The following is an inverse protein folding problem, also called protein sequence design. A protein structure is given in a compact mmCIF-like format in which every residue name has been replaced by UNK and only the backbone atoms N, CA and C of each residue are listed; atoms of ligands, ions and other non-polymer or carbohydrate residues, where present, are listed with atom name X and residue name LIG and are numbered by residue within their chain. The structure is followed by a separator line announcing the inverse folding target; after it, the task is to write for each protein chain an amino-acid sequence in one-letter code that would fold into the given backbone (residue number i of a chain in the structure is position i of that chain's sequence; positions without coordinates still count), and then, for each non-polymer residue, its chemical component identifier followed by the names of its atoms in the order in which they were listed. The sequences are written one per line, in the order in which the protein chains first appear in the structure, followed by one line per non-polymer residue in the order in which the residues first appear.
data_IF_781523336874
#
_entry.id   IF_781523336874
#
_cell.length_a   1.000
_cell.length_b   1.000
_cell.length_c   1.000
_cell.angle_alpha   90.00
_cell.angle_beta   90.00
_cell.angle_gamma   90.00
#
_symmetry.space_group_name_H-M   'P 1'
#
loop_
_entity.id
_entity.type
_entity.pdbx_description
1 polymer ?
#
# COMPACT_ATOMS: atom_id res chain seq x y z
N UNK A 1 8.24 -11.79 15.65
CA UNK A 1 9.58 -11.77 14.69
C UNK A 1 10.13 -10.98 15.77
N UNK A 2 11.41 -10.34 16.29
CA UNK A 2 11.62 -9.71 17.50
C UNK A 2 11.98 -8.55 16.87
N UNK A 3 12.31 -7.71 17.49
CA UNK A 3 12.59 -6.45 17.43
C UNK A 3 13.67 -6.10 16.43
N UNK A 4 14.58 -6.78 16.55
CA UNK A 4 15.91 -6.59 15.84
C UNK A 4 15.67 -7.09 13.90
N UNK A 5 15.38 -8.18 13.74
CA UNK A 5 14.62 -8.96 12.99
C UNK A 5 13.56 -7.67 12.15
N UNK A 6 12.65 -7.35 12.73
CA UNK A 6 12.14 -6.46 12.60
C UNK A 6 12.69 -5.48 11.63
N UNK A 7 13.56 -4.81 12.53
CA UNK A 7 14.24 -3.39 11.56
C UNK A 7 15.32 -4.30 10.15
N UNK A 8 15.65 -5.25 10.54
CA UNK A 8 16.65 -5.84 9.29
C UNK A 8 15.00 -6.08 8.25
N UNK A 9 14.16 -6.49 8.40
CA UNK A 9 12.87 -6.44 7.30
C UNK A 9 12.38 -5.73 6.97
N UNK A 10 12.51 -4.29 7.87
CA UNK A 10 11.52 -2.67 6.90
C UNK A 10 13.04 -2.42 5.98
N UNK A 11 14.43 -2.48 6.69
CA UNK A 11 15.38 -2.47 5.74
C UNK A 11 15.24 -2.91 4.33
N UNK A 12 14.98 -4.30 4.26
CA UNK A 12 14.89 -5.07 2.92
C UNK A 12 13.62 -4.98 2.49
N UNK A 13 12.67 -4.54 2.86
CA UNK A 13 11.45 -4.14 2.27
C UNK A 13 11.55 -2.04 1.72
N UNK A 14 11.83 -1.93 2.19
CA UNK A 14 12.32 -0.34 2.17
C UNK A 14 13.50 0.43 2.33
N UNK A 15 14.67 0.19 1.67
CA UNK A 15 15.99 0.54 1.83
C UNK A 15 15.85 1.86 2.39
N UNK A 16 14.99 2.95 2.32
CA UNK A 16 15.09 4.02 1.98
C UNK A 16 14.27 4.81 2.97
N UNK A 17 13.38 4.12 3.67
CA UNK A 17 12.92 4.35 4.46
C UNK A 17 13.24 5.14 6.16
N UNK A 18 12.55 6.17 6.37
CA UNK A 18 13.40 6.61 7.95
C UNK A 18 13.96 6.03 8.88
N UNK A 19 14.73 6.08 9.66
CA UNK A 19 15.43 5.74 10.57
C UNK A 19 14.33 5.94 11.98
N UNK A 20 13.53 6.50 12.19
CA UNK A 20 13.08 7.15 13.11
C UNK A 20 11.75 6.22 13.04
N UNK A 21 10.78 5.69 12.08
CA UNK A 21 10.08 5.20 11.36
C UNK A 21 9.94 3.56 12.12
N UNK A 22 11.60 2.86 12.50
CA UNK A 22 11.43 1.65 12.64
C UNK A 22 11.04 1.55 14.44
N UNK A 23 11.26 2.87 15.18
CA UNK A 23 11.06 3.14 16.60
C UNK A 23 9.40 3.26 16.82
N UNK A 24 8.83 3.85 15.79
CA UNK A 24 7.87 3.95 15.88
C UNK A 24 6.63 2.92 16.03
N UNK A 25 7.14 2.25 14.77
CA UNK A 25 5.93 0.83 14.83
C UNK A 25 6.47 0.01 15.70
N UNK A 26 7.64 -0.01 16.44
CA UNK A 26 7.83 -1.27 17.67
C UNK A 26 7.32 -0.40 18.87
N UNK A 27 6.85 0.80 19.02
CA UNK A 27 6.20 1.66 19.88
C UNK A 27 4.60 1.04 20.05
N UNK A 28 4.21 1.54 18.56
CA UNK A 28 3.03 0.99 18.41
C UNK A 28 2.37 -0.42 18.88
N UNK A 29 3.17 -1.05 18.44
CA UNK A 29 3.12 -2.81 19.11
C UNK A 29 2.92 -2.77 20.28
N UNK A 30 3.88 -2.18 20.91
CA UNK A 30 3.62 -2.29 22.23
C UNK A 30 2.57 -1.21 23.36
N UNK A 31 1.95 -0.54 22.12
CA UNK A 31 1.30 0.25 22.74
C UNK A 31 -0.27 -0.49 22.15
N UNK A 32 -0.56 -1.83 21.04
CA UNK A 32 -1.47 -2.05 21.28
C UNK A 32 -1.72 -3.12 22.19
N UNK A 33 -0.57 -3.73 22.17
CA UNK A 33 -0.66 -4.87 23.84
C UNK A 33 -0.96 -3.80 24.78
N UNK A 34 -0.82 -3.01 25.05
CA UNK A 34 -0.51 -2.34 26.48
C UNK A 34 -1.94 -2.01 26.93
N UNK A 35 -2.97 -1.96 25.55
CA UNK A 35 -4.18 -1.26 25.37
C UNK A 35 -5.12 -2.79 25.65
N UNK A 36 -4.13 -4.18 25.61
CA UNK A 36 -4.96 -5.20 25.46
C UNK A 36 -5.42 -5.71 23.87
N UNK A 37 -5.16 -4.72 23.12
CA UNK A 37 -5.28 -5.57 21.59
C UNK A 37 -4.65 -6.40 21.35
N UNK A 38 -5.10 -7.56 20.88
CA UNK A 38 -3.96 -8.82 20.20
C UNK A 38 -3.92 -9.40 18.97
N UNK A 39 -3.17 -9.52 18.17
CA UNK A 39 -3.51 -9.93 17.09
C UNK A 39 -4.32 -11.35 16.84
N UNK A 40 -5.52 -11.27 15.92
CA UNK A 40 -6.37 -12.17 15.51
C UNK A 40 -7.33 -12.50 17.00
N UNK A 41 -7.44 -11.41 17.85
CA UNK A 41 -8.23 -11.86 18.91
C UNK A 41 -7.42 -12.83 20.08
N UNK A 42 -6.36 -13.34 19.72
CA UNK A 42 -5.63 -14.38 20.50
C UNK A 42 -4.66 -13.71 22.09
N UNK A 43 -5.52 -13.62 22.80
CA UNK A 43 -5.30 -13.02 23.87
C UNK A 43 -3.68 -13.88 24.38
N UNK A 44 -2.68 -12.94 25.09
CA UNK A 44 -1.32 -13.57 25.17
C UNK A 44 -0.88 -13.00 26.85
N UNK A 45 -0.47 -14.21 27.76
CA UNK A 45 0.30 -13.43 28.92
C UNK A 45 1.54 -13.06 28.66
N UNK A 46 2.30 -13.32 27.68
CA UNK A 46 4.00 -12.78 27.37
C UNK A 46 3.53 -11.68 26.62
N UNK A 47 3.68 -10.62 27.40
CA UNK A 47 3.22 -9.59 26.52
C UNK A 47 4.43 -8.79 25.58
N UNK A 48 5.39 -9.62 25.41
CA UNK A 48 6.68 -9.12 24.56
C UNK A 48 6.76 -10.32 23.49
N UNK A 49 6.25 -10.88 23.95
CA UNK A 49 5.76 -12.32 22.68
C UNK A 49 4.61 -11.37 21.88
N UNK A 50 3.38 -10.89 22.46
CA UNK A 50 2.57 -10.15 21.99
C UNK A 50 2.85 -9.45 20.99
N UNK A 51 3.61 -8.33 21.38
CA UNK A 51 4.10 -7.19 20.69
C UNK A 51 4.86 -8.17 19.21
N UNK A 52 6.00 -9.31 19.29
CA UNK A 52 6.63 -9.51 18.29
C UNK A 52 5.35 -10.10 17.35
N UNK A 53 4.11 -10.66 17.94
CA UNK A 53 2.91 -11.03 16.79
C UNK A 53 2.64 -9.71 16.08
N UNK A 54 2.50 -8.68 16.58
CA UNK A 54 1.87 -7.55 16.17
C UNK A 54 2.99 -7.00 14.87
N UNK A 55 4.50 -6.99 15.44
CA UNK A 55 5.60 -7.19 14.48
C UNK A 55 5.25 -7.58 13.11
N UNK A 56 5.12 -8.96 13.13
CA UNK A 56 4.58 -10.23 12.60
C UNK A 56 3.56 -9.57 11.50
N UNK A 57 3.12 -9.02 12.12
CA UNK A 57 1.23 -8.53 11.34
C UNK A 57 1.50 -7.29 10.18
N UNK A 58 2.81 -6.14 10.77
CA UNK A 58 3.57 -4.94 10.15
C UNK A 58 4.06 -5.65 8.93
N UNK A 59 4.97 -6.73 9.05
CA UNK A 59 5.81 -7.26 7.98
C UNK A 59 5.39 -7.62 6.97
N UNK A 60 4.51 -8.76 7.30
CA UNK A 60 3.71 -9.65 6.95
C UNK A 60 2.58 -8.08 5.64
N UNK A 61 2.06 -7.22 6.32
CA UNK A 61 1.35 -5.95 5.74
C UNK A 61 1.94 -4.89 4.87
N UNK A 62 3.16 -4.72 5.35
CA UNK A 62 4.65 -3.99 4.09
C UNK A 62 4.95 -4.98 3.29
N UNK A 63 5.09 -6.35 3.52
CA UNK A 63 5.57 -6.94 2.29
C UNK A 63 4.41 -6.88 1.55
N UNK A 64 3.10 -7.06 1.92
CA UNK A 64 1.84 -7.01 0.47
C UNK A 64 1.70 -5.94 -0.42
N UNK A 65 1.73 -4.67 0.75
CA UNK A 65 1.98 -3.12 0.02
C UNK A 65 3.04 -3.55 -0.78
N UNK A 66 4.39 -3.50 -0.54
CA UNK A 66 5.50 -3.68 -1.75
C UNK A 66 5.13 -5.00 -2.69
N UNK A 67 4.54 -6.11 -2.87
CA UNK A 67 4.44 -6.90 -3.60
C UNK A 67 2.96 -6.33 -4.74
N UNK A 68 1.97 -5.59 -4.02
CA UNK A 68 1.37 -5.15 -4.90
C UNK A 68 1.39 -4.16 -5.61
N UNK A 69 2.30 -3.11 -5.07
CA UNK A 69 2.10 -1.83 -5.41
C UNK A 69 3.86 -1.21 -5.26
N UNK A 70 4.86 -2.24 -5.27
CA UNK A 70 6.27 -1.54 -5.29
C UNK A 70 6.45 -1.08 -3.85
N UNK A 71 8.57 -0.76 -4.28
CA UNK A 71 9.07 -0.43 -3.03
C UNK A 71 8.64 0.72 -2.87
N UNK A 72 8.51 1.79 -3.35
CA UNK A 72 7.85 3.50 -3.29
C UNK A 72 7.07 3.47 -2.36
N UNK A 73 6.06 2.62 -2.52
CA UNK A 73 4.45 2.53 -2.24
C UNK A 73 4.82 1.97 -0.84
N UNK A 74 5.52 0.60 -0.20
CA UNK A 74 5.99 0.60 0.88
C UNK A 74 6.46 1.42 2.05
N UNK A 75 7.44 2.01 1.20
CA UNK A 75 8.49 2.85 2.20
C UNK A 75 7.77 3.99 2.22
N UNK A 76 6.35 4.90 1.89
CA UNK A 76 5.72 5.54 2.04
C UNK A 76 4.48 5.72 3.11
N UNK A 77 4.31 4.02 3.06
CA UNK A 77 3.27 3.60 4.47
C UNK A 77 4.77 3.56 5.57
N UNK A 78 5.41 2.79 5.86
CA UNK A 78 6.26 3.26 6.89
C UNK A 78 6.65 4.19 7.21
N UNK A 79 6.79 5.03 6.47
CA UNK A 79 7.09 6.53 6.76
C UNK A 79 5.98 7.47 7.17
N UNK A 80 4.44 6.92 6.98
CA UNK A 80 3.45 7.63 7.39
C UNK A 80 3.56 7.68 9.14
N UNK A 81 4.12 6.94 9.88
CA UNK A 81 4.16 6.87 11.18
C UNK A 81 5.10 7.77 11.50
N UNK A 82 6.45 8.37 10.83
CA UNK A 82 7.19 10.16 11.01
C UNK A 82 6.12 11.44 10.68
N UNK A 83 5.00 10.93 10.23
CA UNK A 83 4.43 12.13 9.78
C UNK A 83 2.63 12.66 10.46
N UNK A 84 2.07 10.86 10.78
CA UNK A 84 0.77 11.44 11.13
C UNK A 84 0.55 9.96 12.34
N UNK A 85 1.13 8.93 11.85
CA UNK A 85 1.00 8.24 12.44
C UNK A 85 1.03 6.19 12.53
N UNK A 86 1.03 5.23 12.81
CA UNK A 86 0.91 4.14 12.59
C UNK A 86 -0.27 3.76 12.29
N UNK A 87 -0.22 2.51 10.97
CA UNK A 87 -1.64 2.12 10.67
C UNK A 87 -1.69 0.41 11.29
N UNK A 88 -3.38 -0.07 11.19
CA UNK A 88 -3.02 -0.81 11.56
C UNK A 88 -2.83 -1.96 10.19
N UNK A 89 -2.64 -3.06 10.01
CA UNK A 89 -2.35 -4.10 9.02
C UNK A 89 -3.73 -4.21 8.08
N UNK A 90 -4.67 -3.97 8.35
CA UNK A 90 -6.14 -4.20 7.27
C UNK A 90 -6.34 -2.91 6.60
N UNK A 91 -5.13 -1.55 7.40
CA UNK A 91 -5.92 -0.59 6.89
C UNK A 91 -4.71 -0.20 5.83
N UNK A 92 -3.79 -0.29 5.64
CA UNK A 92 -2.37 -0.22 4.95
C UNK A 92 -2.28 -0.15 3.44
N UNK A 93 -3.17 -1.01 2.56
CA UNK A 93 -2.99 -1.42 1.35
C UNK A 93 -3.90 -0.45 1.00
N UNK A 94 -5.65 -0.09 1.25
CA UNK A 94 -5.91 1.16 1.19
C UNK A 94 -5.10 2.16 0.97
N UNK A 95 -4.59 2.84 2.21
CA UNK A 95 -3.89 3.93 2.46
C UNK A 95 -2.91 4.29 1.74
N UNK A 96 -2.39 2.82 0.84
CA UNK A 96 -1.26 2.54 -0.01
C UNK A 96 -1.62 3.09 -1.48
N UNK A 97 -2.66 2.34 -1.76
CA UNK A 97 -3.87 2.77 -2.91
C UNK A 97 -3.87 4.27 -3.36
N UNK A 98 -4.61 4.70 -2.43
CA UNK A 98 -5.12 6.28 -2.01
C UNK A 98 -3.84 7.14 -2.60
N UNK A 99 -2.52 6.80 -1.52
CA UNK A 99 -1.06 7.79 -2.03
C UNK A 99 -0.72 7.13 -3.29
N UNK A 100 -0.43 6.02 -3.81
CA UNK A 100 -0.25 5.93 -4.88
C UNK A 100 -0.61 6.54 -6.54
N UNK A 101 -1.62 6.98 -5.83
CA UNK A 101 -2.66 7.48 -6.61
C UNK A 101 -2.89 9.49 -6.79
N UNK A 102 -1.99 9.74 -5.59
CA UNK A 102 -1.51 11.42 -5.75
C UNK A 102 -2.54 11.53 -4.53
N UNK A 103 -3.39 10.98 -3.20
CA UNK A 103 -3.81 11.23 -2.45
C UNK A 103 -2.68 12.15 -1.18
N UNK A 104 -3.54 12.62 -0.36
CA UNK A 104 -2.37 13.62 0.30
C UNK A 104 -2.06 12.60 1.28
N UNK A 105 -1.27 12.43 2.21
CA UNK A 105 -0.99 11.71 3.21
C UNK A 105 -1.59 12.22 4.84
N UNK A 106 -2.59 13.60 4.89
CA UNK A 106 -2.90 13.96 5.62
C UNK A 106 -4.20 13.85 5.90
N UNK A 107 -4.54 13.16 4.82
CA UNK A 107 -6.13 12.69 4.52
C UNK A 107 -6.70 11.27 4.88
N UNK A 108 -5.24 10.35 5.25
CA UNK A 108 -5.36 8.92 5.62
C UNK A 108 -6.49 9.13 7.13
N UNK A 109 -5.43 9.41 8.03
CA UNK A 109 -6.19 9.56 9.63
C UNK A 109 -7.46 9.60 9.47
N UNK A 110 -7.93 11.27 8.62
CA UNK A 110 -9.74 11.69 8.48
C UNK A 110 -10.03 10.08 7.83
N UNK A 111 -9.69 9.99 6.60
CA UNK A 111 -10.24 8.85 6.16
C UNK A 111 -10.57 7.45 6.91
N UNK A 112 -9.36 7.48 7.50
CA UNK A 112 -10.18 6.52 8.57
C UNK A 112 -11.04 6.52 9.58
N UNK A 113 -11.22 7.27 10.43
CA UNK A 113 -12.39 8.36 11.24
C UNK A 113 -13.64 8.21 10.63
N UNK A 114 -13.93 8.40 9.27
CA UNK A 114 -15.02 8.59 8.53
C UNK A 114 -15.43 7.30 7.85
N UNK A 115 -14.33 6.30 7.78
CA UNK A 115 -14.84 5.10 7.12
C UNK A 115 -14.55 4.90 5.81
N UNK A 116 -14.12 5.52 5.57
CA UNK A 116 -13.33 5.31 3.93
C UNK A 116 -12.73 5.02 3.85
N UNK A 117 -11.82 4.51 4.72
CA UNK A 117 -10.71 3.24 4.79
C UNK A 117 -11.20 2.45 5.88
N UNK A 118 -11.99 1.38 5.58
CA UNK A 118 -12.39 0.66 6.81
C UNK A 118 -12.02 -0.66 6.22
N UNK A 119 -11.26 -1.24 6.99
CA UNK A 119 -10.66 -2.63 7.02
C UNK A 119 -11.92 -4.14 7.20
N UNK A 120 -11.76 -4.64 6.35
CA UNK A 120 -12.69 -5.92 6.57
C UNK A 120 -12.07 -6.75 8.06
N UNK A 121 -10.68 -6.52 7.96
CA UNK A 121 -9.76 -7.37 9.00
C UNK A 121 -8.86 -6.10 9.30
N UNK A 122 -8.53 -6.35 10.25
CA UNK A 122 -8.10 -4.99 11.51
C UNK A 122 -6.67 -5.17 10.80
N UNK A 123 -6.20 -7.34 11.53
CA UNK A 123 -4.66 -7.70 11.45
C UNK A 123 -4.20 -8.54 9.95
N UNK A 124 -5.21 -7.86 8.79
CA UNK A 124 -4.43 -8.41 7.45
C UNK A 124 -4.77 -7.49 6.17
N UNK A 125 -3.56 -7.19 5.87
CA UNK A 125 -4.54 -6.24 4.14
C UNK A 125 -5.46 -7.13 3.39
N UNK A 126 -5.67 -5.76 2.97
CA UNK A 126 -7.00 -6.70 1.72
C UNK A 126 -5.53 -6.65 0.28
N UNK A 127 -6.37 -7.23 -0.70
CA UNK A 127 -5.84 -6.83 -2.01
C UNK A 127 -5.43 -5.59 -2.89
N UNK A 128 -4.61 -5.25 -3.96
CA UNK A 128 -5.10 -3.98 -4.31
C UNK A 128 -6.18 -4.58 -4.88
N UNK A 129 -6.19 -4.99 -5.66
CA UNK A 129 -7.55 -5.22 -6.55
C UNK A 129 -8.82 -4.38 -5.84
N UNK A 130 -9.35 -5.45 -4.61
CA UNK A 130 -9.97 -5.10 -3.66
C UNK A 130 -10.10 -3.17 -3.27
N UNK A 131 -8.75 -3.30 -2.87
CA UNK A 131 -8.58 -1.78 -1.85
C UNK A 131 -9.12 -0.61 -3.20
N UNK A 132 -8.47 -0.69 -4.19
CA UNK A 132 -8.57 -0.13 -5.79
C UNK A 132 -10.34 -0.03 -5.91
N UNK A 133 -11.24 -1.16 -5.80
CA UNK A 133 -12.31 -1.69 -5.91
C UNK A 133 -13.38 -0.56 -4.69
N UNK A 134 -13.08 -1.42 -3.57
CA UNK A 134 -13.46 -0.44 -1.82
C UNK A 134 -12.83 1.42 -2.40
N UNK A 135 -12.14 1.79 -2.46
CA UNK A 135 -11.80 3.44 -2.77
C UNK A 135 -12.72 4.04 -3.72
N UNK A 136 -12.90 3.25 -5.00
CA UNK A 136 -13.76 3.19 -5.98
C UNK A 136 -15.08 3.64 -5.36
N UNK A 137 -16.08 2.58 -4.82
CA UNK A 137 -17.11 2.47 -4.55
C UNK A 137 -17.56 3.92 -3.30
N UNK A 138 -16.39 4.39 -2.40
CA UNK A 138 -16.32 4.96 -1.63
C UNK A 138 -16.30 6.72 -2.30
N UNK A 139 -16.36 6.71 -3.56
CA UNK A 139 -16.25 7.87 -4.54
C UNK A 139 -15.03 8.72 -4.38
N UNK A 140 -13.51 7.99 -4.20
CA UNK A 140 -12.88 8.43 -3.86
C UNK A 140 -12.10 8.30 -5.25
N UNK A 141 -11.95 9.84 -6.43
CA UNK A 141 -11.49 9.59 -7.48
C UNK A 141 -9.51 8.94 -7.65
N UNK A 142 -9.37 7.91 -8.09
CA UNK A 142 -7.84 7.05 -8.14
C UNK A 142 -7.60 7.19 -9.64
N UNK A 143 -6.63 7.99 -9.54
CA UNK A 143 -5.93 8.17 -11.43
C UNK A 143 -5.76 6.95 -11.65
N UNK A 144 -6.48 6.41 -12.67
CA UNK A 144 -5.86 5.04 -12.91
C UNK A 144 -4.37 4.84 -13.43
N UNK A 145 -3.71 4.39 -13.23
CA UNK A 145 -2.29 4.51 -13.85
C UNK A 145 -2.28 4.23 -15.30
N UNK A 146 -1.78 5.49 -16.15
CA UNK A 146 -1.38 5.62 -18.21
C UNK A 146 -1.38 4.51 -18.57
N UNK A 147 -0.69 3.17 -17.76
CA UNK A 147 -0.66 1.87 -18.24
C UNK A 147 -2.22 1.05 -18.86
N UNK A 148 -3.08 1.70 -17.76
CA UNK A 148 -4.35 0.60 -17.43
C UNK A 148 -4.79 1.50 -18.68
N UNK A 149 -5.11 2.83 -18.77
CA UNK A 149 -5.96 3.75 -19.57
C UNK A 149 -5.34 3.02 -21.38
N UNK A 150 -3.91 3.04 -21.51
CA UNK A 150 -3.51 2.76 -22.98
C UNK A 150 -4.09 1.32 -23.32
N UNK A 151 -4.15 0.48 -22.32
CA UNK A 151 -5.06 -1.15 -22.23
C UNK A 151 -6.36 -0.64 -23.35
N UNK A 152 -7.11 0.07 -22.74
CA UNK A 152 -8.42 -0.03 -23.01
C UNK A 152 -8.53 0.88 -24.45
N UNK A 153 -7.69 1.45 -25.01
CA UNK A 153 -7.87 1.88 -26.29
C UNK A 153 -8.13 0.85 -27.15
N UNK A 154 -9.12 1.23 -28.04
CA UNK A 154 -8.98 -0.05 -28.79
C UNK A 154 -8.23 0.25 -30.05
N UNK A 155 -7.59 -0.53 -30.21
CA UNK A 155 -6.38 -0.62 -31.81
C UNK A 155 -7.01 0.17 -32.96
N UNK A 156 -7.06 1.55 -32.97
CA UNK A 156 -7.44 2.08 -34.58
C UNK A 156 -6.62 0.62 -35.66
N UNK A 157 -7.56 0.19 -36.41
CA UNK A 157 -6.91 -0.81 -37.64
C UNK A 157 -6.59 0.61 -38.53
N UNK A 158 -4.79 -0.01 -38.54
CA UNK A 158 -4.10 0.71 -39.64
C UNK A 158 -4.52 0.21 -41.13
N UNK A 159 -5.47 0.79 -42.20
CA UNK A 159 -5.29 0.60 -43.49
C UNK A 159 -4.07 0.72 -44.03
N UNK A 160 -3.50 -0.03 -44.37
CA UNK A 160 -2.08 -0.61 -45.21
C UNK A 160 -2.90 -0.01 -46.26
N UNK A 161 -2.22 1.52 -46.99
CA UNK A 161 -2.43 1.66 -48.12
C UNK A 161 -1.14 1.88 -48.87
N UNK A 162 -0.79 1.14 -49.49
CA UNK A 162 0.32 0.97 -50.70
C UNK A 162 0.78 2.08 -51.50
N UNK A 163 2.38 2.44 -51.34
CA UNK A 163 2.50 3.45 -52.76
C UNK A 163 2.40 2.99 -53.88
N UNK A 164 1.49 3.82 -54.73
CA UNK A 164 1.64 3.42 -56.20
C UNK A 164 3.14 4.15 -56.89
N UNK A 165 3.82 3.11 -57.70
CA UNK A 165 4.62 3.18 -58.48
C UNK A 165 3.96 4.14 -59.78
N UNK A 166 4.97 5.16 -59.63
CA UNK A 166 4.88 5.75 -61.10
C UNK A 166 5.99 5.45 -61.81
N UNK A 167 6.01 4.98 -63.11
CA UNK A 167 7.14 5.08 -63.91
C UNK A 167 6.43 6.31 -64.99
N UNK A 168 7.71 6.41 -65.64
CA UNK A 168 7.90 7.15 -67.23
C UNK A 168 6.43 7.91 -67.58
N UNK A 169 6.92 9.48 -68.13
CA UNK A 169 7.38 9.45 -69.57
C UNK A 169 7.81 10.89 -69.89
N UNK A 170 8.26 11.36 -70.51
CA UNK A 170 8.99 12.25 -71.62
C UNK A 170 8.53 13.74 -71.41
N UNK A 171 9.24 15.03 -71.33
CA UNK A 171 9.77 15.67 -72.44
C UNK A 171 11.19 16.09 -72.25
#
# INVERSE_FOLDING_TARGET
MDSERFSASLTQIAPMHKPEADQHWKDFAAECVKSEQFVNFEVMEDKTLAAEKWLDAFCDAFLAVKKGLGEKAAESIINLSCEHGCLYPGEMMQAAVYLENGGDSKQIFPMIESGDIDPENLFRPMSRQKAEKYLSEAGIEIKKSVMEQLKSQPRAEQKKTAPKKSAEREL
#
